data_IF_530079163270
#
_entry.id   IF_530079163270
#
_cell.length_a   1.000
_cell.length_b   1.000
_cell.length_c   1.000
_cell.angle_alpha   90.00
_cell.angle_beta   90.00
_cell.angle_gamma   90.00
#
_symmetry.space_group_name_H-M   'P 1'
#
loop_
_entity.id
_entity.type
_entity.pdbx_description
1 polymer ?
#
# COMPACT_ATOMS: atom_id res chain seq x y z
N UNK A 1 -2.93 8.32 0.56
CA UNK A 1 -4.71 7.95 0.48
C UNK A 1 -3.64 6.67 1.77
N UNK A 2 -4.33 6.31 3.04
CA UNK A 2 -3.95 5.30 3.87
C UNK A 2 -5.97 4.71 3.99
N UNK A 3 -5.83 3.43 4.16
CA UNK A 3 -6.30 2.12 4.32
C UNK A 3 -6.43 1.09 5.13
N UNK A 4 -6.94 0.66 6.27
CA UNK A 4 -6.81 -0.31 7.23
C UNK A 4 -7.40 -1.44 6.62
N UNK A 5 -7.16 -2.79 6.25
CA UNK A 5 -7.98 -3.76 5.97
C UNK A 5 -8.78 -4.38 6.72
N UNK A 6 -9.76 -4.73 6.14
CA UNK A 6 -10.93 -5.03 7.43
C UNK A 6 -10.92 -6.52 8.66
N UNK A 7 -10.46 -7.36 8.10
CA UNK A 7 -9.89 -8.53 8.11
C UNK A 7 -8.69 -8.60 9.14
N UNK A 8 -7.76 -8.08 8.71
CA UNK A 8 -6.47 -8.21 9.16
C UNK A 8 -5.81 -6.95 9.44
N UNK A 9 -5.03 -6.93 10.57
CA UNK A 9 -4.72 -5.88 11.14
C UNK A 9 -2.83 -4.97 10.40
N UNK A 10 -3.33 -4.74 9.11
CA UNK A 10 -2.54 -4.39 7.86
C UNK A 10 -3.28 -3.13 7.75
N UNK A 11 -2.24 -1.91 7.16
CA UNK A 11 -2.36 -0.93 7.05
C UNK A 11 -1.88 -0.59 5.52
N UNK A 12 -2.59 -0.12 4.54
CA UNK A 12 -1.60 0.29 3.15
C UNK A 12 -1.92 1.64 2.83
N UNK A 13 -0.99 2.69 2.30
CA UNK A 13 -0.58 3.69 2.12
C UNK A 13 0.28 4.13 0.94
N UNK A 14 -0.91 4.84 -0.03
CA UNK A 14 -0.15 4.79 -1.67
C UNK A 14 1.41 5.85 -1.48
N UNK A 15 2.62 5.86 -1.50
CA UNK A 15 3.64 6.38 -1.41
C UNK A 15 4.06 7.10 -2.86
N UNK A 16 4.94 8.48 -2.68
CA UNK A 16 4.91 9.19 -3.76
C UNK A 16 5.85 8.77 -4.85
N UNK A 17 6.58 7.63 -4.78
CA UNK A 17 7.10 6.48 -5.97
C UNK A 17 6.07 5.67 -6.27
N UNK A 18 5.21 5.81 -6.19
CA UNK A 18 3.95 4.69 -6.65
C UNK A 18 3.73 3.26 -6.26
N UNK A 19 4.61 3.36 -5.28
CA UNK A 19 4.45 2.17 -4.38
C UNK A 19 3.15 1.88 -3.32
N UNK A 20 2.82 0.62 -2.87
CA UNK A 20 2.07 0.92 -1.70
C UNK A 20 2.67 0.36 -0.90
N UNK A 21 3.28 0.56 0.61
CA UNK A 21 3.66 0.95 2.23
C UNK A 21 2.56 -0.48 2.53
N UNK A 22 2.86 -1.56 2.97
CA UNK A 22 1.91 -2.07 3.90
C UNK A 22 2.43 -2.37 5.24
N UNK A 23 1.71 -1.91 6.33
CA UNK A 23 2.32 -1.95 7.84
C UNK A 23 1.45 -3.29 8.46
N UNK A 24 2.12 -4.54 8.37
CA UNK A 24 1.57 -5.66 9.78
C UNK A 24 1.67 -5.21 10.81
N UNK A 25 0.45 -4.46 11.85
CA UNK A 25 0.46 -3.67 12.84
C UNK A 25 0.58 -4.99 14.03
N UNK A 26 0.35 -6.49 13.59
CA UNK A 26 0.33 -7.70 14.45
C UNK A 26 1.74 -7.98 14.70
N UNK A 27 2.48 -8.31 13.80
CA UNK A 27 3.90 -8.54 13.37
C UNK A 27 5.36 -7.45 13.73
N UNK A 28 4.39 -5.98 13.43
CA UNK A 28 5.32 -4.90 13.32
C UNK A 28 6.38 -4.81 12.16
N UNK A 29 6.25 -5.74 10.92
CA UNK A 29 6.60 -6.02 10.17
C UNK A 29 5.83 -4.58 8.66
N UNK A 30 6.90 -4.75 7.91
CA UNK A 30 6.43 -3.58 7.06
C UNK A 30 6.95 -4.21 5.18
N UNK A 31 6.09 -4.03 4.55
CA UNK A 31 6.43 -4.11 2.54
C UNK A 31 5.86 -3.17 2.14
N UNK A 32 6.45 -3.40 1.32
CA UNK A 32 6.47 -2.25 -0.22
C UNK A 32 6.14 -3.01 -1.77
N UNK A 33 5.12 -2.86 -2.17
CA UNK A 33 4.27 -3.70 -3.25
C UNK A 33 4.27 -2.77 -4.43
N UNK A 34 4.26 -3.19 -5.56
CA UNK A 34 3.94 -2.78 -6.65
C UNK A 34 2.41 -2.40 -7.31
N UNK A 35 1.44 -1.74 -7.71
CA UNK A 35 0.46 -2.12 -8.11
C UNK A 35 -0.44 -2.72 -8.65
N UNK A 36 0.70 -4.10 -8.85
CA UNK A 36 -0.04 -5.21 -8.97
C UNK A 36 0.58 -6.50 -8.30
N UNK A 37 0.40 -5.91 -6.79
CA UNK A 37 0.60 -6.58 -5.80
C UNK A 37 2.08 -7.62 -5.92
N UNK A 38 3.31 -7.05 -6.85
CA UNK A 38 4.61 -7.57 -6.32
C UNK A 38 5.08 -7.05 -5.49
N UNK A 39 5.84 -7.83 -4.46
CA UNK A 39 6.56 -7.56 -3.44
C UNK A 39 7.93 -6.80 -4.19
N UNK A 40 8.40 -5.68 -3.67
CA UNK A 40 9.70 -5.02 -3.84
C UNK A 40 10.81 -5.47 -2.70
N UNK A 41 10.18 -4.59 -1.62
CA UNK A 41 11.24 -4.64 -0.58
C UNK A 41 10.31 -4.75 0.53
N UNK A 42 10.81 -5.19 1.73
CA UNK A 42 10.68 -5.23 2.92
C UNK A 42 10.56 -6.71 4.22
N UNK A 43 10.02 -6.66 4.93
CA UNK A 43 9.93 -8.11 5.37
C UNK A 43 8.46 -8.93 5.29
N UNK A 44 7.90 -8.02 5.18
CA UNK A 44 6.15 -8.34 4.73
C UNK A 44 6.08 -8.95 3.32
N UNK A 45 6.22 -9.95 3.05
CA UNK A 45 6.29 -10.67 1.55
C UNK A 45 5.00 -10.78 1.05
N UNK A 46 3.87 -10.41 1.39
CA UNK A 46 2.62 -10.84 1.21
C UNK A 46 1.44 -9.65 1.45
N UNK A 47 0.59 -9.44 0.76
CA UNK A 47 -0.66 -8.74 1.73
C UNK A 47 -1.91 -8.67 0.64
N UNK A 48 -2.84 -8.34 0.59
CA UNK A 48 -3.87 -8.46 0.06
C UNK A 48 -4.20 -7.48 -1.37
N UNK A 49 -4.07 -8.09 -2.65
CA UNK A 49 -3.65 -7.77 -3.71
C UNK A 49 -4.56 -6.82 -4.19
N UNK A 50 -6.12 -6.73 -3.87
CA UNK A 50 -7.04 -5.78 -4.27
C UNK A 50 -6.96 -4.67 -3.50
N UNK A 51 -6.34 -4.19 -2.17
CA UNK A 51 -6.24 -3.58 -1.68
C UNK A 51 -5.20 -2.88 -2.02
N UNK A 52 -4.17 -3.36 -2.54
CA UNK A 52 -3.22 -2.52 -3.27
C UNK A 52 -3.05 -2.16 -4.37
N UNK A 53 -3.95 -2.47 -5.30
CA UNK A 53 -4.14 -2.11 -6.47
C UNK A 53 -5.48 -0.82 -6.53
N UNK A 54 -6.38 -0.75 -4.96
CA UNK A 54 -6.92 0.22 -4.72
C UNK A 54 -6.69 1.50 -4.32
N UNK A 55 -5.49 1.10 -3.62
CA UNK A 55 -4.71 1.99 -2.91
C UNK A 55 -3.78 2.99 -4.10
N UNK A 56 -3.39 1.78 -4.86
CA UNK A 56 -1.93 2.09 -5.62
C UNK A 56 -2.77 3.04 -6.97
N UNK A 57 -4.19 2.38 -7.31
CA UNK A 57 -4.65 2.99 -8.69
C UNK A 57 -5.53 4.07 -8.61
N UNK A 58 -5.27 4.91 -7.71
CA UNK A 58 -5.59 6.46 -8.18
C UNK A 58 -4.15 7.02 -8.07
N UNK A 59 -3.53 8.01 -9.21
CA UNK A 59 -3.02 9.37 -8.81
C UNK A 59 -3.41 10.24 -7.86
N UNK A 60 -2.82 10.61 -7.09
CA UNK A 60 -3.25 12.04 -6.03
C UNK A 60 -3.74 12.85 -7.24
N UNK A 61 -4.93 13.29 -7.72
CA UNK A 61 -5.10 14.58 -8.46
C UNK A 61 -3.49 15.32 -7.90
N UNK A 62 -3.10 16.06 -8.93
CA UNK A 62 -1.85 16.90 -8.92
C UNK A 62 -3.30 18.23 -8.47
N UNK A 63 -2.69 18.58 -7.49
CA UNK A 63 -3.00 19.63 -7.32
C UNK A 63 -2.54 21.15 -8.45
N UNK A 64 -3.91 21.45 -8.99
CA UNK A 64 -3.73 22.50 -10.24
C UNK A 64 -3.32 23.63 -9.62
N UNK A 65 -2.06 23.97 -9.23
CA UNK A 65 -1.65 25.59 -9.18
C UNK A 65 -2.51 26.38 -10.40
N UNK A 66 -3.42 26.82 -9.69
CA UNK A 66 -4.28 27.40 -10.31
C UNK A 66 -3.42 29.08 -10.29
#
# INVERSE_FOLDING_TARGET
MQVRHPLYNQVFEQQPDGLVRVEDLDAGTIGYFDRRGHHIRGDLTWADPQLIDWVGGRPLPVAKQA
#
